data_IF_548993499802
#
_entry.id   IF_548993499802
#
_cell.length_a   1.000
_cell.length_b   1.000
_cell.length_c   1.000
_cell.angle_alpha   90.00
_cell.angle_beta   90.00
_cell.angle_gamma   90.00
#
_symmetry.space_group_name_H-M   'P 1'
#
loop_
_entity.id
_entity.type
_entity.pdbx_description
1 polymer ?
#
# COMPACT_ATOMS: atom_id res chain seq x y z
N UNK A 1 18.46 -35.32 -42.29
CA UNK A 1 19.54 -36.01 -41.94
C UNK A 1 20.32 -34.42 -41.19
N UNK A 2 20.37 -34.03 -39.95
CA UNK A 2 20.18 -34.77 -38.81
C UNK A 2 19.27 -33.28 -37.81
N UNK A 3 18.23 -33.76 -37.07
CA UNK A 3 18.38 -32.65 -35.98
C UNK A 3 19.27 -32.49 -34.60
N UNK A 4 19.95 -31.73 -34.28
CA UNK A 4 20.36 -31.74 -33.18
C UNK A 4 19.62 -30.59 -32.38
N UNK A 5 18.53 -30.50 -31.43
CA UNK A 5 17.68 -29.67 -30.25
C UNK A 5 19.33 -28.83 -29.30
N UNK A 6 19.65 -27.83 -29.50
CA UNK A 6 19.63 -27.63 -27.87
C UNK A 6 18.62 -26.13 -27.66
N UNK A 7 18.09 -26.62 -26.77
CA UNK A 7 17.76 -25.91 -25.55
C UNK A 7 18.44 -24.92 -25.19
N UNK A 8 19.20 -23.59 -25.62
CA UNK A 8 19.59 -22.79 -24.51
C UNK A 8 18.97 -21.71 -23.49
N UNK A 9 19.12 -22.22 -22.70
CA UNK A 9 18.44 -21.73 -21.29
C UNK A 9 19.00 -20.09 -21.14
N UNK A 10 18.34 -19.28 -21.45
CA UNK A 10 18.52 -18.09 -21.79
C UNK A 10 18.11 -17.24 -20.65
N UNK A 11 18.30 -17.83 -19.74
CA UNK A 11 17.44 -17.10 -18.06
C UNK A 11 18.80 -16.80 -17.26
N UNK A 12 19.79 -17.24 -16.75
CA UNK A 12 20.06 -17.61 -15.55
C UNK A 12 21.35 -15.98 -15.63
N UNK A 13 21.92 -15.27 -16.87
CA UNK A 13 22.84 -14.27 -16.70
C UNK A 13 22.65 -13.37 -15.99
N UNK A 14 21.21 -12.85 -16.47
CA UNK A 14 20.36 -11.71 -16.11
C UNK A 14 19.96 -11.40 -14.32
N UNK A 15 19.72 -12.92 -13.97
CA UNK A 15 19.32 -12.83 -12.74
C UNK A 15 20.20 -12.60 -11.71
N UNK A 16 21.75 -13.36 -12.08
CA UNK A 16 22.49 -13.17 -10.94
C UNK A 16 23.18 -11.80 -11.11
N UNK A 17 22.46 -10.96 -11.70
CA UNK A 17 22.77 -9.34 -11.59
C UNK A 17 21.74 -8.65 -10.29
N UNK A 18 20.93 -9.31 -10.30
CA UNK A 18 19.79 -9.05 -8.80
C UNK A 18 20.70 -8.98 -7.66
N UNK A 19 21.53 -9.42 -7.62
CA UNK A 19 22.37 -9.14 -5.99
C UNK A 19 22.89 -7.87 -6.20
N UNK A 20 23.23 -7.14 -6.92
CA UNK A 20 23.75 -5.87 -7.29
C UNK A 20 22.76 -4.66 -6.52
N UNK A 21 21.23 -5.11 -6.57
CA UNK A 21 19.98 -3.92 -6.44
C UNK A 21 19.92 -4.58 -4.81
N UNK A 22 19.69 -2.95 -4.25
CA UNK A 22 18.60 -3.92 -2.81
C UNK A 22 17.45 -4.04 -3.00
N UNK A 23 17.64 -5.16 -2.52
CA UNK A 23 16.35 -6.53 -2.76
C UNK A 23 15.63 -6.76 -1.56
N UNK A 24 14.83 -6.61 -1.14
CA UNK A 24 13.67 -7.05 0.02
C UNK A 24 13.04 -8.49 -0.47
N UNK A 25 13.96 -9.40 0.38
CA UNK A 25 13.42 -11.10 -0.22
C UNK A 25 12.66 -11.45 1.26
N UNK A 26 11.44 -10.28 1.57
CA UNK A 26 10.96 -10.34 2.97
C UNK A 26 9.94 -11.01 2.52
N UNK A 27 9.25 -12.53 3.37
CA UNK A 27 8.44 -12.87 3.59
C UNK A 27 7.72 -11.99 5.00
N UNK A 28 6.08 -11.74 4.55
CA UNK A 28 5.51 -10.89 4.72
C UNK A 28 4.57 -11.53 5.83
N UNK A 29 5.01 -13.08 6.20
CA UNK A 29 4.33 -13.92 7.07
C UNK A 29 4.89 -14.19 8.04
N UNK A 30 4.07 -13.80 9.23
CA UNK A 30 4.47 -13.29 10.56
C UNK A 30 5.03 -11.65 11.00
N UNK A 31 4.60 -10.87 9.53
CA UNK A 31 5.01 -9.88 10.45
C UNK A 31 4.21 -8.79 10.88
N UNK A 32 4.97 -8.02 12.09
CA UNK A 32 3.60 -7.41 13.00
C UNK A 32 3.87 -5.60 12.11
N UNK A 33 2.42 -5.09 12.32
CA UNK A 33 2.66 -3.09 11.80
C UNK A 33 2.32 -2.90 13.19
N UNK A 34 3.69 -1.58 13.41
CA UNK A 34 3.94 -1.03 13.92
C UNK A 34 3.55 0.57 13.61
N UNK A 35 2.00 0.97 13.63
CA UNK A 35 1.62 2.14 13.35
C UNK A 35 1.44 3.47 14.69
N UNK A 36 2.23 4.26 14.05
CA UNK A 36 2.34 5.46 15.05
C UNK A 36 1.57 6.51 14.37
N UNK A 37 0.54 7.35 14.69
CA UNK A 37 -0.14 8.34 14.75
C UNK A 37 -0.21 9.61 15.29
N UNK A 38 -0.09 10.68 14.53
CA UNK A 38 0.03 11.75 15.74
C UNK A 38 -1.44 12.58 16.14
N UNK A 39 -1.70 12.21 16.89
CA UNK A 39 -2.57 13.03 17.11
C UNK A 39 -4.03 14.17 16.83
N UNK A 40 -2.68 15.35 16.40
CA UNK A 40 -3.13 16.85 16.10
C UNK A 40 -3.27 16.60 14.30
N UNK A 41 -2.62 16.07 13.75
CA UNK A 41 -2.42 16.24 12.16
C UNK A 41 -3.11 14.91 11.86
N UNK A 42 -2.86 14.22 12.30
CA UNK A 42 -3.56 12.45 11.86
C UNK A 42 -2.86 11.86 10.85
N UNK A 43 -1.27 12.23 10.88
CA UNK A 43 -0.13 12.03 10.20
C UNK A 43 0.28 10.66 10.20
N UNK A 44 0.09 9.85 10.31
CA UNK A 44 0.73 8.48 10.26
C UNK A 44 2.01 8.01 9.84
N UNK A 45 2.64 7.16 10.48
CA UNK A 45 3.75 6.37 10.06
C UNK A 45 3.73 4.53 10.11
N UNK A 46 3.87 4.12 8.98
CA UNK A 46 4.14 2.60 9.45
C UNK A 46 5.06 2.18 9.51
N UNK A 47 5.57 0.68 10.37
CA UNK A 47 6.78 0.18 10.51
C UNK A 47 6.33 -1.38 10.76
N UNK A 48 6.60 -2.14 8.95
CA UNK A 48 7.11 -3.64 9.46
C UNK A 48 7.54 -3.99 10.07
N UNK A 49 7.03 -4.41 10.92
CA UNK A 49 8.96 -5.07 11.67
C UNK A 49 8.45 -6.72 11.83
N UNK A 50 9.73 -7.87 12.15
CA UNK A 50 10.05 -9.27 12.11
C UNK A 50 9.15 -10.01 13.21
N UNK A 51 8.85 -9.23 14.09
CA UNK A 51 8.41 -9.68 15.59
C UNK A 51 8.07 -8.53 16.49
N UNK A 52 6.90 -8.74 17.59
CA UNK A 52 6.64 -7.80 18.36
C UNK A 52 8.45 -7.60 19.26
N UNK A 53 9.36 -8.38 19.37
CA UNK A 53 10.44 -7.60 19.78
C UNK A 53 11.37 -6.16 19.33
N UNK A 54 10.76 -6.38 17.83
CA UNK A 54 11.30 -5.13 17.25
C UNK A 54 10.68 -4.19 17.58
N UNK A 55 9.61 -3.91 18.15
CA UNK A 55 8.74 -2.62 18.42
C UNK A 55 9.64 -1.51 19.32
N UNK A 56 9.99 -2.13 19.81
CA UNK A 56 10.96 -1.14 21.38
C UNK A 56 11.90 -0.60 20.36
N UNK A 57 13.12 -1.38 19.87
CA UNK A 57 13.95 -0.45 18.68
C UNK A 57 13.24 0.15 17.81
N UNK A 58 12.28 0.10 17.37
CA UNK A 58 11.82 1.04 15.51
C UNK A 58 11.14 2.14 17.16
N UNK A 59 10.52 2.09 17.95
CA UNK A 59 10.21 3.08 18.22
C UNK A 59 11.06 4.21 19.06
N UNK A 60 12.29 3.22 19.44
CA UNK A 60 13.58 4.59 19.96
C UNK A 60 13.85 5.11 18.76
N UNK A 61 14.67 4.72 18.10
CA UNK A 61 14.89 4.91 16.31
C UNK A 61 13.81 5.81 16.08
N UNK A 62 12.67 5.96 16.07
CA UNK A 62 10.88 7.05 15.79
C UNK A 62 11.37 8.34 16.39
N UNK A 63 11.58 7.95 18.00
CA UNK A 63 11.63 9.10 19.39
C UNK A 63 12.98 9.80 18.87
N UNK A 64 14.38 9.34 18.41
CA UNK A 64 15.66 9.53 18.37
C UNK A 64 15.42 10.42 16.70
N UNK A 65 14.94 10.11 15.28
CA UNK A 65 14.76 10.84 14.45
C UNK A 65 14.17 12.00 14.75
N UNK A 66 12.44 11.64 15.11
CA UNK A 66 11.65 12.94 15.54
C UNK A 66 12.84 14.32 16.35
N UNK A 67 13.28 13.66 17.18
CA UNK A 67 14.05 14.97 18.20
C UNK A 67 15.03 15.55 17.02
N UNK A 68 15.73 14.81 16.66
CA UNK A 68 17.05 15.23 15.13
C UNK A 68 16.09 16.61 14.10
N UNK A 69 15.07 15.89 14.09
CA UNK A 69 14.23 17.00 12.82
C UNK A 69 13.46 17.95 13.77
N UNK A 70 14.18 18.38 15.17
CA UNK A 70 13.57 19.68 15.99
C UNK A 70 11.71 19.72 16.25
N UNK A 71 11.49 18.01 16.49
CA UNK A 71 9.78 18.14 16.32
C UNK A 71 9.86 16.72 17.55
N UNK A 72 10.38 16.46 18.71
CA UNK A 72 10.51 15.89 19.59
C UNK A 72 8.88 15.27 20.15
N UNK A 73 8.68 13.96 20.28
CA UNK A 73 7.94 13.49 20.75
C UNK A 73 7.28 13.96 22.40
N UNK A 74 6.34 14.42 22.82
CA UNK A 74 6.39 14.60 23.98
C UNK A 74 5.43 13.46 24.78
N UNK A 75 4.86 12.72 24.48
CA UNK A 75 4.11 11.72 24.67
C UNK A 75 3.41 10.73 23.66
N UNK A 76 3.64 9.39 24.52
CA UNK A 76 3.23 8.24 23.73
C UNK A 76 1.92 7.85 24.39
N UNK A 77 1.28 7.42 23.60
CA UNK A 77 -0.81 6.95 23.85
C UNK A 77 -0.46 5.47 23.41
N UNK A 78 -0.73 4.50 23.76
CA UNK A 78 -0.67 2.91 23.76
C UNK A 78 -2.03 2.13 24.52
N UNK A 79 -2.51 1.23 23.76
CA UNK A 79 -3.61 0.52 24.10
C UNK A 79 -2.42 -0.72 24.91
N UNK A 80 -4.07 -1.40 25.47
CA UNK A 80 -2.94 -2.47 26.39
C UNK A 80 -2.99 -3.44 25.35
N UNK A 81 -2.84 -3.51 24.20
CA UNK A 81 -2.53 -3.70 22.92
C UNK A 81 -0.78 -4.76 22.99
N UNK A 82 -0.71 -6.16 22.29
CA UNK A 82 0.42 -6.66 22.41
C UNK A 82 1.89 -6.21 22.19
N UNK A 83 1.68 -4.89 21.94
CA UNK A 83 3.05 -4.36 22.08
C UNK A 83 3.56 -3.58 23.37
N UNK A 84 2.59 -3.60 23.97
CA UNK A 84 2.79 -3.01 25.56
C UNK A 84 3.81 -4.08 26.41
N UNK A 85 4.95 -3.60 25.92
CA UNK A 85 6.30 -4.15 27.05
C UNK A 85 6.68 -3.39 27.64
N UNK A 86 7.60 -4.35 28.55
CA UNK A 86 8.69 -3.45 29.91
C UNK A 86 9.63 -2.68 28.87
N UNK A 87 10.04 -3.20 27.95
CA UNK A 87 11.08 -2.90 26.67
C UNK A 87 10.47 -1.34 26.36
N UNK A 88 9.29 -1.11 25.60
CA UNK A 88 9.05 0.02 25.38
C UNK A 88 8.58 0.98 26.62
N UNK A 89 8.42 0.93 27.90
CA UNK A 89 8.48 1.57 28.83
C UNK A 89 9.75 2.05 29.31
N UNK A 90 10.86 0.73 29.18
CA UNK A 90 11.73 1.43 29.44
C UNK A 90 12.42 2.90 28.31
N UNK A 91 12.27 2.63 27.01
CA UNK A 91 12.52 3.24 25.87
C UNK A 91 11.84 5.20 26.33
N UNK A 92 10.70 4.91 26.74
CA UNK A 92 10.03 6.14 27.24
C UNK A 92 10.72 7.08 28.17
N UNK A 93 11.22 6.25 29.07
CA UNK A 93 11.73 6.33 30.42
C UNK A 93 12.84 6.94 30.23
N UNK A 94 13.97 6.49 29.26
CA UNK A 94 15.65 6.49 28.75
C UNK A 94 15.48 7.90 28.17
N UNK A 95 14.50 7.91 27.16
CA UNK A 95 13.58 9.31 26.51
C UNK A 95 13.40 10.45 26.94
N UNK A 96 12.88 10.60 28.55
CA UNK A 96 12.13 11.17 28.62
C UNK A 96 11.06 11.63 28.04
N UNK A 97 10.21 11.05 27.09
CA UNK A 97 9.25 10.73 26.84
C UNK A 97 7.96 10.50 27.76
N UNK A 98 6.65 11.55 27.52
CA UNK A 98 5.38 11.14 28.58
C UNK A 98 5.01 9.24 28.28
N UNK A 99 4.53 8.65 29.13
CA UNK A 99 4.01 7.76 29.11
C UNK A 99 2.34 7.25 29.78
N UNK A 100 1.43 6.99 28.66
CA UNK A 100 -0.08 7.05 29.41
C UNK A 100 -0.63 5.53 28.48
N UNK A 101 -1.03 4.79 29.40
CA UNK A 101 -1.65 3.41 28.67
C UNK A 101 -3.31 4.19 28.96
N UNK A 102 -4.00 3.59 27.67
CA UNK A 102 -5.72 3.81 27.48
C UNK A 102 -5.67 2.93 28.47
N UNK A 103 -7.25 3.52 29.18
CA UNK A 103 -8.06 2.22 29.82
C UNK A 103 -8.95 1.37 28.77
N UNK A 104 -9.28 0.11 29.24
CA UNK A 104 -9.99 -0.62 28.52
C UNK A 104 -10.98 -0.45 28.02
N UNK A 105 -11.33 -0.20 26.76
CA UNK A 105 -12.86 -0.04 26.43
C UNK A 105 -13.38 1.17 26.05
N UNK A 106 -12.51 2.29 26.50
CA UNK A 106 -12.56 3.52 26.72
C UNK A 106 -12.21 4.89 26.25
N UNK A 107 -11.07 4.44 25.19
CA UNK A 107 -10.33 5.59 24.69
C UNK A 107 -10.74 5.96 23.43
N UNK A 108 -11.36 7.26 22.97
CA UNK A 108 -11.88 8.08 21.46
C UNK A 108 -10.22 7.45 20.40
N UNK A 109 -9.35 8.25 21.27
CA UNK A 109 -7.50 7.80 20.59
C UNK A 109 -7.35 6.18 20.38
N UNK A 110 -7.42 5.12 20.86
CA UNK A 110 -8.02 3.94 19.93
C UNK A 110 -8.69 3.61 18.84
N UNK A 111 -9.70 4.36 19.30
CA UNK A 111 -10.84 4.32 18.12
C UNK A 111 -10.20 5.07 16.75
N UNK A 112 -9.10 6.32 17.26
CA UNK A 112 -8.69 6.61 16.16
C UNK A 112 -7.66 5.83 15.06
N UNK A 113 -6.12 5.17 16.25
CA UNK A 113 -5.49 4.01 15.97
C UNK A 113 -6.36 3.24 15.05
N UNK A 114 -7.40 2.38 15.43
CA UNK A 114 -7.92 1.29 14.83
C UNK A 114 -8.75 1.46 13.29
N UNK A 115 -9.60 2.91 13.72
CA UNK A 115 -10.24 3.11 12.24
C UNK A 115 -9.05 3.55 11.24
N UNK A 116 -8.10 3.88 11.53
CA UNK A 116 -6.88 4.17 10.68
C UNK A 116 -6.64 2.67 10.02
N UNK A 117 -5.72 1.63 10.83
CA UNK A 117 -5.74 -0.02 10.59
C UNK A 117 -6.04 -0.24 9.94
N UNK A 118 -7.92 -0.10 10.07
CA UNK A 118 -9.05 -0.80 9.40
C UNK A 118 -8.38 -0.24 7.65
N UNK A 119 -8.30 0.97 7.93
CA UNK A 119 -8.69 1.88 6.33
C UNK A 119 -6.86 1.33 5.73
N UNK A 120 -5.85 1.55 6.31
CA UNK A 120 -4.94 0.38 5.78
C UNK A 120 -4.94 -0.57 5.21
N UNK A 121 -5.24 -1.53 5.96
CA UNK A 121 -5.93 -2.62 5.85
C UNK A 121 -6.79 -3.16 4.47
N UNK A 122 -7.90 -2.22 4.27
CA UNK A 122 -8.80 -2.30 2.93
C UNK A 122 -8.31 -1.89 1.74
N UNK A 123 -7.37 -1.04 1.81
CA UNK A 123 -6.63 -0.21 0.90
C UNK A 123 -5.56 -0.96 0.24
N UNK A 124 -4.59 -1.26 1.26
CA UNK A 124 -3.48 -2.52 1.09
C UNK A 124 -4.08 -3.67 -0.03
N UNK A 125 -5.32 -4.01 1.02
CA UNK A 125 -5.99 -5.82 0.22
C UNK A 125 -6.71 -4.91 -1.10
N UNK A 126 -7.09 -4.28 -1.59
CA UNK A 126 -7.82 -3.32 -2.49
C UNK A 126 -6.62 -3.33 -4.02
N UNK A 127 -5.76 -2.97 -3.38
CA UNK A 127 -4.35 -2.60 -4.15
C UNK A 127 -3.99 -3.83 -4.49
N UNK A 128 -3.44 -4.61 -3.72
CA UNK A 128 -2.81 -6.05 -3.65
C UNK A 128 -3.49 -7.06 -4.70
N UNK A 129 -4.96 -6.70 -4.00
CA UNK A 129 -5.87 -7.76 -5.47
C UNK A 129 -5.62 -7.56 -6.67
N UNK A 130 -6.08 -6.14 -7.03
CA UNK A 130 -5.89 -5.55 -8.29
C UNK A 130 -4.74 -5.46 -8.96
N UNK A 131 -3.73 -5.75 -8.20
CA UNK A 131 -1.91 -5.51 -8.77
C UNK A 131 -1.67 -7.26 -9.18
N UNK A 132 -2.47 -7.98 -8.91
CA UNK A 132 -1.92 -9.58 -8.84
C UNK A 132 -0.82 -9.88 -7.98
N UNK A 133 -0.42 -9.16 -7.12
CA UNK A 133 0.48 -9.68 -6.14
C UNK A 133 0.17 -10.84 -5.09
N UNK A 134 1.06 -11.85 -4.94
CA UNK A 134 0.84 -12.86 -3.77
C UNK A 134 0.57 -12.04 -2.61
N UNK A 135 -0.04 -12.85 -1.34
CA UNK A 135 -0.54 -12.34 -0.39
C UNK A 135 0.54 -12.16 0.31
N UNK A 136 2.15 -12.59 0.61
CA UNK A 136 3.25 -12.52 1.50
C UNK A 136 4.29 -11.32 1.11
N UNK A 137 3.19 -10.02 0.44
CA UNK A 137 3.73 -9.22 0.30
C UNK A 137 2.61 -7.78 0.75
N UNK A 138 2.08 -8.29 1.51
CA UNK A 138 0.79 -7.19 2.07
C UNK A 138 1.10 -5.76 2.90
N UNK A 139 2.00 -6.37 3.30
CA UNK A 139 2.75 -5.34 4.14
C UNK A 139 3.44 -4.13 3.10
N UNK A 140 4.29 -4.24 2.31
CA UNK A 140 4.31 -3.25 1.09
C UNK A 140 3.46 -2.40 0.75
N UNK A 141 1.81 -3.07 0.31
CA UNK A 141 1.01 -2.25 0.08
C UNK A 141 0.21 -2.07 1.35
N UNK A 142 0.38 -2.25 2.13
CA UNK A 142 -0.20 -1.65 3.83
C UNK A 142 0.93 0.15 3.55
N UNK A 143 2.25 -0.39 3.55
CA UNK A 143 3.12 1.12 3.86
C UNK A 143 2.27 1.71 2.85
N UNK A 144 2.33 1.36 1.38
CA UNK A 144 1.30 2.74 0.40
C UNK A 144 0.24 2.83 0.66
N UNK A 145 -0.50 1.92 1.70
CA UNK A 145 -1.95 2.29 2.10
C UNK A 145 -1.64 3.78 2.88
N UNK A 146 -0.66 3.27 4.00
CA UNK A 146 -0.51 4.73 4.52
C UNK A 146 0.25 5.66 3.94
N UNK A 147 1.29 6.02 3.08
CA UNK A 147 1.72 7.23 2.26
C UNK A 147 0.69 7.53 0.97
N UNK A 148 -0.35 7.24 0.63
CA UNK A 148 -1.41 7.40 0.22
C UNK A 148 -2.31 8.08 0.87
N UNK A 149 -2.92 7.70 2.28
CA UNK A 149 -3.76 8.08 3.40
C UNK A 149 -3.25 9.22 3.89
N UNK A 150 -2.21 9.60 3.92
CA UNK A 150 -1.45 10.75 4.30
C UNK A 150 -1.49 11.93 3.22
N UNK A 151 -1.69 11.48 2.10
CA UNK A 151 -1.98 12.57 0.77
C UNK A 151 -3.40 12.54 0.41
N UNK A 152 -4.48 11.87 1.55
CA UNK A 152 -5.71 12.32 0.99
C UNK A 152 -6.77 13.04 2.11
N UNK A 153 -7.24 13.60 1.44
CA UNK A 153 -8.23 14.39 2.58
C UNK A 153 -8.54 13.60 3.62
N UNK A 154 -8.75 14.12 4.89
CA UNK A 154 -9.30 12.90 6.07
C UNK A 154 -10.49 13.65 6.49
N UNK A 155 -11.43 13.09 6.83
CA UNK A 155 -12.58 13.29 8.03
C UNK A 155 -12.22 13.94 9.35
N UNK A 156 -10.98 13.15 9.48
CA UNK A 156 -10.91 14.11 11.12
C UNK A 156 -10.27 15.44 10.84
N UNK A 157 -9.78 16.13 10.10
CA UNK A 157 -9.39 17.29 9.66
C UNK A 157 -10.60 18.17 9.22
N UNK A 158 -10.14 19.28 9.64
CA UNK A 158 -10.82 20.24 8.41
C UNK A 158 -11.10 20.02 6.84
N UNK A 159 -12.16 20.15 6.59
CA UNK A 159 -12.66 19.86 5.35
C UNK A 159 -11.39 19.73 4.08
N UNK A 160 -11.36 19.05 3.42
CA UNK A 160 -10.48 19.05 2.50
C UNK A 160 -8.72 18.67 2.28
N UNK A 161 -8.83 19.30 3.83
CA UNK A 161 -7.12 19.24 5.03
C UNK A 161 -6.59 17.58 4.42
N UNK A 162 -5.53 17.48 3.68
CA UNK A 162 -4.77 15.99 4.20
C UNK A 162 -4.01 16.20 5.50
N UNK A 163 -3.42 14.86 5.88
CA UNK A 163 -2.50 14.62 7.14
C UNK A 163 -0.83 15.42 6.54
N UNK A 164 -0.80 15.19 5.50
CA UNK A 164 0.49 15.85 5.10
C UNK A 164 0.24 17.76 5.09
N UNK A 165 -0.71 17.68 4.76
CA UNK A 165 -0.66 19.35 4.82
C UNK A 165 -0.71 19.92 6.49
N UNK A 166 -1.94 19.45 7.13
CA UNK A 166 -1.72 19.93 8.76
C UNK A 166 -0.31 19.25 9.29
N UNK A 167 0.18 18.36 8.66
CA UNK A 167 1.70 17.78 9.36
C UNK A 167 2.77 19.05 8.88
N UNK A 168 3.38 19.50 7.38
CA UNK A 168 4.01 19.83 6.76
C UNK A 168 3.59 21.39 6.57
N UNK A 169 2.27 21.76 6.50
CA UNK A 169 1.93 23.09 6.67
C UNK A 169 1.63 23.65 4.89
N UNK A 170 2.01 22.73 4.10
CA UNK A 170 1.62 23.02 2.70
C UNK A 170 1.71 21.48 2.18
N UNK A 171 0.22 21.91 0.70
CA UNK A 171 -0.10 20.48 -0.51
C UNK A 171 1.20 19.61 -0.23
N UNK A 172 0.90 17.99 -0.09
CA UNK A 172 1.77 17.30 -0.88
C UNK A 172 1.84 17.80 -2.28
N UNK A 173 2.99 17.81 -3.32
CA UNK A 173 3.29 17.32 -4.53
C UNK A 173 2.34 15.98 -4.83
N UNK A 174 2.01 15.57 -6.12
CA UNK A 174 1.24 14.00 -6.41
C UNK A 174 1.67 13.77 -8.05
N UNK A 175 2.73 14.64 -8.20
CA UNK A 175 3.28 15.13 -9.65
C UNK A 175 3.92 13.40 -9.72
N UNK A 176 4.10 13.05 -8.75
CA UNK A 176 5.36 11.40 -8.60
C UNK A 176 4.04 10.20 -8.54
N UNK A 177 3.00 10.33 -7.84
CA UNK A 177 1.96 9.74 -7.78
C UNK A 177 1.69 8.87 -9.29
N UNK A 178 1.52 7.38 -9.36
CA UNK A 178 1.53 6.46 -10.32
C UNK A 178 0.12 5.81 -9.79
N UNK A 179 -0.58 4.60 -10.62
CA UNK A 179 -1.54 3.71 -10.49
C UNK A 179 -0.80 2.75 -9.74
N UNK A 180 -0.98 2.28 -8.79
CA UNK A 180 -0.36 0.87 -7.58
C UNK A 180 -1.07 0.09 -8.29
N UNK A 181 -0.14 -0.85 -9.04
CA UNK A 181 -0.73 -2.30 -9.43
C UNK A 181 -0.15 -2.07 -10.88
N UNK A 182 -0.08 -1.08 -11.61
CA UNK A 182 0.66 -0.74 -13.14
C UNK A 182 1.72 -1.22 -13.40
N UNK A 183 1.65 -2.04 -14.47
CA UNK A 183 3.16 -1.97 -15.71
C UNK A 183 4.27 -1.25 -15.65
N UNK A 184 4.62 -1.83 -14.65
CA UNK A 184 6.39 -1.14 -14.24
C UNK A 184 7.48 -1.58 -15.33
N UNK A 185 8.47 -0.31 -16.29
CA UNK A 185 10.03 -1.18 -16.74
C UNK A 185 10.93 -0.69 -15.77
N UNK A 186 11.52 -1.37 -15.27
CA UNK A 186 12.85 -0.94 -13.92
C UNK A 186 13.72 -0.86 -15.39
N UNK A 187 14.55 0.34 -15.66
CA UNK A 187 15.82 0.23 -16.04
C UNK A 187 16.56 -0.64 -15.39
N UNK A 188 17.18 -1.66 -16.46
CA UNK A 188 18.78 -2.21 -16.00
C UNK A 188 20.34 -1.53 -16.05
N UNK A 189 20.56 -0.97 -14.57
CA UNK A 189 22.02 0.08 -14.88
C UNK A 189 23.23 -0.53 -14.98
N UNK A 190 23.29 -1.62 -16.25
CA UNK A 190 24.06 -2.44 -16.90
C UNK A 190 24.27 -2.42 -17.52
N UNK A 191 26.05 -1.80 -18.17
CA UNK A 191 26.96 -1.79 -19.70
C UNK A 191 25.90 -2.85 -20.43
N UNK A 192 25.23 -3.03 -20.82
CA UNK A 192 24.54 -4.41 -21.78
C UNK A 192 24.97 -4.36 -23.44
N UNK A 193 25.59 -5.29 -23.83
CA UNK A 193 26.12 -5.32 -25.16
C UNK A 193 24.26 -5.36 -25.86
N UNK A 194 24.65 -5.11 -26.91
CA UNK A 194 23.71 -4.31 -28.25
C UNK A 194 22.11 -4.85 -27.92
N UNK A 195 22.06 -6.05 -27.83
CA UNK A 195 20.78 -7.00 -27.88
C UNK A 195 20.31 -7.12 -26.78
N UNK A 196 20.74 -6.98 -25.67
CA UNK A 196 20.20 -7.30 -23.98
C UNK A 196 19.18 -7.01 -23.55
N UNK A 197 18.11 -7.66 -23.04
CA UNK A 197 16.91 -6.60 -22.38
C UNK A 197 17.43 -5.74 -21.50
N UNK A 198 16.79 -4.13 -21.82
CA UNK A 198 17.46 -3.09 -21.13
C UNK A 198 16.24 -2.89 -20.04
N UNK A 199 15.37 -3.65 -19.29
CA UNK A 199 14.82 -3.15 -18.48
C UNK A 199 14.28 -4.90 -17.72
N UNK A 200 13.53 -4.25 -16.59
CA UNK A 200 12.81 -5.83 -16.26
C UNK A 200 11.27 -5.34 -15.70
N UNK A 201 10.47 -6.02 -16.51
CA UNK A 201 9.07 -5.84 -16.73
C UNK A 201 8.45 -6.29 -15.06
N UNK A 202 7.77 -5.06 -14.56
CA UNK A 202 7.46 -5.40 -13.23
C UNK A 202 6.13 -4.72 -12.67
N UNK A 203 5.79 -4.82 -11.52
CA UNK A 203 4.70 -4.46 -11.31
C UNK A 203 4.10 -3.28 -9.90
N UNK A 204 4.12 -1.88 -10.23
CA UNK A 204 4.16 -1.42 -8.76
C UNK A 204 3.12 -1.26 -7.77
N UNK A 205 4.41 -1.34 -7.01
CA UNK A 205 3.53 -1.78 -5.62
C UNK A 205 3.84 -0.84 -4.32
N UNK A 206 4.60 0.13 -4.65
CA UNK A 206 4.39 1.66 -3.60
C UNK A 206 5.78 2.25 -3.96
N UNK A 207 6.59 3.03 -3.06
CA UNK A 207 7.09 4.17 -3.53
C UNK A 207 8.27 4.13 -2.11
N UNK A 208 9.55 4.27 -2.44
CA UNK A 208 10.93 4.36 -1.40
C UNK A 208 10.25 5.39 -0.31
N UNK A 209 10.92 4.96 0.52
CA UNK A 209 10.83 5.47 2.19
C UNK A 209 11.95 6.64 2.13
N UNK A 210 12.64 6.47 1.96
CA UNK A 210 14.25 7.69 1.74
C UNK A 210 14.46 8.03 0.66
N UNK A 211 14.03 8.03 -0.56
CA UNK A 211 14.35 8.60 -1.77
C UNK A 211 13.06 8.60 -2.56
N UNK A 212 13.43 8.79 -3.89
CA UNK A 212 12.21 9.62 -4.60
C UNK A 212 12.04 8.54 -5.43
N UNK A 213 12.56 7.17 -5.08
CA UNK A 213 12.29 6.18 -5.96
C UNK A 213 10.97 5.68 -5.81
N UNK A 214 10.25 4.32 -6.59
CA UNK A 214 9.52 3.69 -6.64
C UNK A 214 9.91 2.24 -5.97
N UNK A 215 9.16 1.18 -5.52
CA UNK A 215 9.37 -0.16 -4.64
C UNK A 215 8.51 -0.89 -6.31
N UNK A 216 8.87 -1.91 -6.81
CA UNK A 216 8.54 -2.57 -7.94
C UNK A 216 8.66 -4.10 -7.63
N UNK A 217 7.56 -5.12 -8.10
CA UNK A 217 7.62 -6.45 -7.76
C UNK A 217 7.88 -6.99 -8.96
N UNK A 218 8.76 -7.66 -9.05
CA UNK A 218 9.51 -8.65 -9.82
C UNK A 218 8.80 -9.68 -10.00
N UNK A 219 7.82 -10.13 -10.45
CA UNK A 219 7.19 -11.56 -10.85
C UNK A 219 7.88 -12.70 -10.97
N UNK A 220 8.75 -12.66 -11.60
CA UNK A 220 9.88 -13.94 -12.22
C UNK A 220 10.30 -14.24 -10.87
N UNK A 221 10.71 -13.52 -9.98
CA UNK A 221 12.00 -13.45 -9.03
C UNK A 221 11.44 -13.38 -7.86
N UNK A 222 10.56 -12.90 -7.71
CA UNK A 222 9.48 -12.83 -6.77
C UNK A 222 10.32 -11.60 -5.76
N UNK A 223 10.99 -10.78 -6.12
CA UNK A 223 11.61 -9.86 -5.73
C UNK A 223 10.94 -8.28 -5.49
N UNK A 224 11.08 -7.29 -4.88
CA UNK A 224 11.12 -5.86 -4.79
C UNK A 224 12.47 -5.24 -4.76
N UNK A 225 12.40 -4.48 -6.37
CA UNK A 225 13.60 -4.03 -6.46
C UNK A 225 13.11 -2.19 -6.61
N UNK A 226 14.08 -1.35 -5.92
CA UNK A 226 13.66 -0.33 -5.99
C UNK A 226 14.46 0.65 -6.76
N UNK A 227 13.92 1.54 -7.41
CA UNK A 227 14.90 1.99 -8.36
C UNK A 227 13.87 4.07 -8.40
N UNK A 228 14.78 4.68 -9.68
CA UNK A 228 13.98 6.31 -9.63
C UNK A 228 13.89 5.83 -11.08
N UNK A 229 14.41 5.39 -11.62
CA UNK A 229 14.19 5.24 -13.40
C UNK A 229 13.34 4.05 -13.98
N UNK A 230 12.57 4.41 -14.32
CA UNK A 230 11.39 3.56 -14.50
C UNK A 230 10.53 4.14 -15.28
N UNK A 231 9.87 3.31 -16.26
CA UNK A 231 8.58 3.87 -17.46
C UNK A 231 7.31 2.82 -16.91
N UNK A 232 6.05 3.94 -16.85
CA UNK A 232 4.97 3.03 -16.51
C UNK A 232 3.54 2.68 -17.80
N UNK A 233 3.12 1.93 -17.88
CA UNK A 233 1.88 1.85 -18.54
C UNK A 233 0.94 1.64 -17.85
N UNK A 234 -0.26 2.73 -17.32
CA UNK A 234 -1.09 2.81 -16.61
C UNK A 234 -2.42 2.16 -17.17
N UNK A 235 -3.15 1.84 -16.07
CA UNK A 235 -4.62 1.21 -17.06
C UNK A 235 -5.35 2.71 -18.27
N UNK A 236 -5.19 3.45 -18.33
CA UNK A 236 -5.68 4.34 -19.24
C UNK A 236 -5.01 4.50 -20.57
N UNK A 237 -3.88 3.92 -20.54
CA UNK A 237 -2.23 3.47 -21.57
C UNK A 237 -2.57 2.09 -22.59
N UNK A 238 -3.52 1.50 -21.55
CA UNK A 238 -3.48 -0.12 -22.19
C UNK A 238 -4.18 -0.37 -23.04
N UNK A 239 -4.11 -0.89 -24.20
CA UNK A 239 -5.42 -1.11 -25.46
C UNK A 239 -6.05 -1.92 -24.54
N UNK A 240 -7.62 -1.68 -25.15
CA UNK A 240 -8.94 -2.52 -24.31
C UNK A 240 -8.75 -4.03 -24.31
N UNK A 241 -9.60 -4.55 -23.63
CA UNK A 241 -8.60 -6.10 -23.22
C UNK A 241 -9.84 -6.59 -24.78
N UNK A 242 -9.06 -7.87 -25.56
CA UNK A 242 -9.58 -7.89 -26.49
C UNK A 242 -11.60 -8.51 -26.17
N UNK A 243 -12.39 -7.86 -26.70
CA UNK A 243 -13.64 -7.76 -26.50
C UNK A 243 -14.06 -9.24 -26.50
N UNK A 244 -14.24 -9.95 -25.78
CA UNK A 244 -14.75 -11.35 -25.59
C UNK A 244 -15.91 -11.30 -26.56
N UNK A 245 -16.13 -11.67 -27.22
CA UNK A 245 -17.17 -12.37 -28.52
C UNK A 245 -18.47 -12.57 -27.49
N UNK A 246 -18.93 -11.69 -26.98
CA UNK A 246 -20.66 -12.35 -26.68
C UNK A 246 -21.30 -13.02 -27.72
N UNK A 247 -21.81 -13.41 -28.24
CA UNK A 247 -22.50 -14.31 -28.63
C UNK A 247 -23.95 -14.36 -28.39
N UNK A 248 -24.74 -13.06 -28.87
CA UNK A 248 -25.99 -12.35 -28.44
C UNK A 248 -26.93 -13.94 -29.14
N UNK A 249 -27.64 -14.24 -28.09
CA UNK A 249 -28.90 -14.93 -28.66
C UNK A 249 -29.85 -14.04 -29.32
N UNK A 250 -30.46 -14.67 -30.53
CA UNK A 250 -31.21 -13.93 -31.90
C UNK A 250 -32.83 -13.80 -31.20
N UNK A 251 -33.44 -12.91 -30.54
CA UNK A 251 -34.64 -12.79 -30.60
C UNK A 251 -35.29 -11.99 -31.13
N UNK A 252 -36.22 -12.69 -32.60
CA UNK A 252 -37.09 -11.78 -33.22
C UNK A 252 -38.15 -11.51 -31.86
N UNK A 253 -38.93 -10.26 -32.90
CA UNK A 253 -40.31 -9.58 -32.11
C UNK A 253 -41.35 -10.25 -32.67
N UNK A 254 -41.99 -11.07 -31.95
CA UNK A 254 -43.13 -11.18 -31.88
C UNK A 254 -44.49 -10.24 -31.43
N UNK A 255 -45.27 -9.78 -31.96
CA UNK A 255 -45.91 -8.54 -31.92
C UNK A 255 -47.09 -9.10 -30.65
N UNK A 256 -47.20 -7.55 -29.87
CA UNK A 256 -48.63 -6.96 -28.97
C UNK A 256 -49.66 -7.35 -29.51
N UNK A 257 -50.60 -7.83 -28.38
CA UNK A 257 -52.00 -7.29 -27.54
C UNK A 257 -52.09 -6.39 -26.55
N UNK A 258 -52.78 -5.74 -26.19
CA UNK A 258 -53.22 -5.28 -24.62
C UNK A 258 -54.78 -5.48 -25.02
N UNK A 259 -55.40 -5.64 -24.67
CA UNK A 259 -56.80 -4.92 -23.54
C UNK A 259 -56.58 -4.83 -22.06
N UNK A 260 -56.03 -3.57 -21.38
CA UNK A 260 -56.69 -3.08 -20.15
C UNK A 260 -58.16 -2.91 -20.11
N UNK A 261 -58.64 -2.51 -19.02
CA UNK A 261 -58.47 -2.33 -17.61
C UNK A 261 -59.34 -2.26 -16.67
N UNK A 262 -58.83 -1.98 -15.35
CA UNK A 262 -59.27 -1.15 -14.00
C UNK A 262 -59.39 -2.30 -12.64
N UNK A 263 -59.39 -1.77 -11.58
CA UNK A 263 -58.59 -1.30 -10.34
C UNK A 263 -59.14 -1.83 -9.33
N UNK A 264 -58.54 -1.20 -7.98
CA UNK A 264 -58.39 -1.36 -7.16
C UNK A 264 -56.99 -1.44 -6.25
N UNK A 265 -56.24 -0.41 -5.36
CA UNK A 265 -56.15 0.08 -3.85
C UNK A 265 -55.89 -1.37 -2.90
N UNK A 266 -54.95 -0.82 -2.29
CA UNK A 266 -54.67 0.42 -1.25
C UNK A 266 -53.22 -0.23 -0.80
N UNK A 267 -52.22 0.83 -0.57
CA UNK A 267 -51.78 1.06 1.14
C UNK A 267 -50.38 0.76 1.48
N UNK A 268 -49.66 1.74 1.94
CA UNK A 268 -48.84 1.86 3.21
C UNK A 268 -47.20 1.74 2.78
N UNK A 269 -46.50 2.76 2.89
CA UNK A 269 -45.38 3.44 4.01
C UNK A 269 -44.07 2.41 3.67
N UNK A 270 -42.91 2.75 4.16
CA UNK A 270 -42.30 3.77 4.16
C UNK A 270 -40.96 3.81 4.65
N UNK A 271 -39.76 4.85 4.78
CA UNK A 271 -38.23 4.88 5.84
C UNK A 271 -37.24 3.72 5.17
N UNK A 272 -36.38 4.21 4.57
CA UNK A 272 -35.24 5.08 5.60
C UNK A 272 -34.81 4.61 6.74
N UNK A 273 -33.30 4.06 6.78
CA UNK A 273 -32.31 4.56 7.65
C UNK A 273 -30.91 3.76 6.49
#
# INVERSE_FOLDING_TARGET
>A
MTSIGQTVSGSTDAINNLSRWPTTNFNSLGVVLENIIDDFSSYAWTFPVPSKAHCAPTLRDFIVARRAEGCPVRKIVMDQGECLTEEIKAVCRTLGVAWEITAPHTSAHNGKAERIHRTFLGKSRAMRLSAGVPENRWDEFYVTACYLSNRTPSASLPRGVTPYEAWFGHPPSLRHLREIGCRAFVLINTHNPTLRPRSFECVLIGYGQNSKTYRCYHVPTRRVLESYHISFIESHESPPPPSASTSSPSSSPDLVDDPSPSPINTDSAARVI
#
